data_IF_776359511371
#
_entry.id   IF_776359511371
#
_cell.length_a   1.000
_cell.length_b   1.000
_cell.length_c   1.000
_cell.angle_alpha   90.00
_cell.angle_beta   90.00
_cell.angle_gamma   90.00
#
_symmetry.space_group_name_H-M   'P 1'
#
loop_
_entity.id
_entity.type
_entity.pdbx_description
1 polymer ?
#
# COMPACT_ATOMS: atom_id res chain seq x y z
N UNK A 1 12.39 6.64 8.63
CA UNK A 1 10.72 6.42 8.24
C UNK A 1 9.90 7.46 8.07
N UNK A 2 9.35 7.71 6.71
CA UNK A 2 8.08 8.66 6.73
C UNK A 2 6.38 7.88 6.42
N UNK A 3 5.60 8.14 7.10
CA UNK A 3 4.35 7.10 7.17
C UNK A 3 3.66 8.57 7.04
N UNK A 4 2.80 8.63 5.62
CA UNK A 4 2.07 9.52 5.74
C UNK A 4 0.17 8.56 5.82
N UNK A 5 -0.57 9.58 6.62
CA UNK A 5 -1.90 8.97 6.62
C UNK A 5 -2.44 9.68 5.64
N UNK A 6 -3.72 9.40 5.17
CA UNK A 6 -4.47 9.78 4.47
C UNK A 6 -6.26 9.70 4.74
N UNK A 7 -6.80 11.01 5.57
CA UNK A 7 -7.87 10.89 6.25
C UNK A 7 -9.17 11.35 5.49
N UNK A 8 -10.58 11.34 5.82
CA UNK A 8 -11.46 12.04 5.02
C UNK A 8 -12.64 11.00 4.59
N UNK A 9 -13.61 11.49 4.57
CA UNK A 9 -15.33 10.86 4.07
C UNK A 9 -15.01 10.14 3.41
N UNK A 10 -16.28 8.98 3.16
CA UNK A 10 -16.22 7.97 1.77
C UNK A 10 -16.18 9.23 0.42
N UNK A 11 -15.62 8.56 -0.42
CA UNK A 11 -16.08 9.47 -1.72
C UNK A 11 -14.69 10.98 -1.77
N UNK A 12 -13.91 11.40 -1.18
CA UNK A 12 -13.52 12.60 -0.83
C UNK A 12 -11.87 12.19 -1.77
N UNK A 13 -11.92 11.10 -2.48
CA UNK A 13 -10.73 10.90 -3.62
C UNK A 13 -9.99 10.33 -3.17
N UNK A 14 -9.33 9.96 -1.96
CA UNK A 14 -8.50 9.20 -0.96
C UNK A 14 -7.96 7.74 -2.20
N UNK A 15 -8.86 6.75 -2.62
CA UNK A 15 -8.38 6.08 -3.28
C UNK A 15 -8.66 6.09 -4.70
N UNK A 16 -9.12 7.72 -5.28
CA UNK A 16 -8.63 8.03 -6.54
C UNK A 16 -7.31 7.96 -6.84
N UNK A 17 -7.02 8.82 -6.03
CA UNK A 17 -5.52 9.64 -5.86
C UNK A 17 -4.66 7.97 -5.57
N UNK A 18 -4.82 7.19 -5.11
CA UNK A 18 -3.53 6.23 -4.92
C UNK A 18 -4.12 5.23 -6.23
N UNK A 19 -4.47 5.31 -6.82
CA UNK A 19 -4.70 4.52 -8.27
C UNK A 19 -3.96 5.50 -9.32
N UNK A 20 -4.83 6.94 -9.83
CA UNK A 20 -3.71 7.82 -9.98
C UNK A 20 -2.16 7.53 -9.87
N UNK A 21 -1.72 7.57 -8.81
CA UNK A 21 -0.26 7.96 -8.56
C UNK A 21 -0.01 6.16 -9.05
N UNK A 22 -0.50 5.14 -8.60
CA UNK A 22 0.05 3.93 -9.40
C UNK A 22 -0.14 3.81 -11.01
N UNK A 23 -0.84 4.60 -11.48
CA UNK A 23 -1.02 4.84 -12.82
C UNK A 23 -2.06 3.47 -13.71
N UNK A 24 -3.25 3.70 -12.66
CA UNK A 24 -4.39 2.61 -12.81
C UNK A 24 -5.08 3.30 -14.20
N UNK A 25 -5.28 2.58 -15.39
CA UNK A 25 -5.97 2.56 -16.51
C UNK A 25 -7.20 3.40 -16.96
N UNK A 26 -7.98 3.19 -16.08
CA UNK A 26 -9.47 3.79 -15.75
C UNK A 26 -9.30 5.31 -15.45
N UNK A 27 -8.22 5.87 -15.46
CA UNK A 27 -7.81 7.83 -14.87
C UNK A 27 -6.96 7.96 -15.86
N UNK A 28 -7.09 9.05 -15.86
CA UNK A 28 -6.41 10.24 -17.04
C UNK A 28 -6.14 11.46 -16.19
N UNK A 29 -4.61 11.74 -16.43
CA UNK A 29 -4.48 12.74 -15.44
C UNK A 29 -4.58 14.07 -16.44
N UNK A 30 -5.59 14.83 -16.38
CA UNK A 30 -6.38 16.56 -16.87
C UNK A 30 -5.26 17.41 -16.97
N UNK A 31 -4.40 17.24 -15.27
CA UNK A 31 -3.58 18.79 -15.60
C UNK A 31 -2.88 18.06 -14.42
N UNK A 32 -1.55 18.90 -14.13
CA UNK A 32 -0.77 18.55 -13.30
C UNK A 32 0.38 17.40 -13.09
N UNK A 33 1.17 17.93 -12.41
CA UNK A 33 2.27 16.82 -12.51
C UNK A 33 2.43 16.08 -11.31
N UNK A 34 2.47 14.81 -11.74
CA UNK A 34 3.29 13.41 -10.32
C UNK A 34 4.79 13.45 -10.44
N UNK A 35 5.30 13.82 -9.23
CA UNK A 35 6.90 13.22 -9.60
C UNK A 35 7.48 12.60 -9.02
N UNK A 36 8.06 11.45 -8.76
CA UNK A 36 8.64 10.66 -7.85
C UNK A 36 10.14 10.71 -8.44
N UNK A 37 10.84 10.31 -7.26
CA UNK A 37 12.12 10.81 -7.32
C UNK A 37 12.93 11.58 -8.67
N UNK A 38 12.01 12.82 -8.51
CA UNK A 38 12.34 13.93 -9.58
C UNK A 38 12.20 13.72 -11.03
N UNK A 39 11.71 13.02 -11.18
CA UNK A 39 11.03 12.47 -12.73
C UNK A 39 9.24 12.57 -12.72
N UNK A 40 8.97 13.35 -13.51
CA UNK A 40 7.58 13.47 -14.08
C UNK A 40 6.81 12.12 -14.35
N UNK A 41 5.95 11.50 -14.03
CA UNK A 41 5.78 9.65 -14.31
C UNK A 41 4.39 9.64 -14.43
N UNK A 42 3.94 10.90 -15.62
CA UNK A 42 2.40 10.61 -15.84
C UNK A 42 2.26 9.91 -17.16
N UNK A 43 3.31 9.98 -17.75
CA UNK A 43 3.44 8.91 -19.12
C UNK A 43 3.68 7.43 -18.95
N UNK A 44 4.22 6.77 -17.41
CA UNK A 44 4.29 5.96 -17.47
C UNK A 44 3.19 4.83 -17.01
N UNK A 45 3.24 3.64 -17.93
CA UNK A 45 2.29 2.88 -17.38
C UNK A 45 2.82 1.96 -15.74
N UNK A 46 1.45 1.48 -15.47
CA UNK A 46 1.45 0.25 -14.25
C UNK A 46 2.45 0.01 -13.79
N UNK A 47 2.73 -0.55 -14.86
CA UNK A 47 3.81 -1.88 -14.55
C UNK A 47 5.56 -1.25 -14.44
N UNK A 48 5.28 0.41 -15.07
CA UNK A 48 6.80 1.28 -15.14
C UNK A 48 6.87 1.65 -14.07
N UNK A 49 5.76 1.96 -13.11
CA UNK A 49 5.31 2.70 -11.84
C UNK A 49 6.31 1.58 -10.97
N UNK A 50 5.51 0.47 -11.07
CA UNK A 50 5.67 -0.82 -9.89
C UNK A 50 7.13 -0.79 -10.10
N UNK A 51 8.16 -0.88 -11.54
CA UNK A 51 9.30 -1.64 -11.52
C UNK A 51 10.18 -0.13 -11.11
N UNK A 52 9.40 1.34 -10.74
CA UNK A 52 10.25 2.21 -10.12
C UNK A 52 10.64 2.26 -9.02
N UNK A 53 9.96 1.31 -8.50
CA UNK A 53 9.61 1.73 -6.79
C UNK A 53 7.89 2.14 -6.43
N UNK A 54 7.03 2.43 -6.85
CA UNK A 54 5.73 2.50 -6.26
C UNK A 54 4.61 0.96 -6.46
N UNK A 55 4.49 0.82 -5.00
CA UNK A 55 3.59 -0.24 -4.62
C UNK A 55 2.14 0.07 -4.50
N UNK A 56 1.07 -0.44 -4.91
CA UNK A 56 -0.35 -0.27 -4.14
C UNK A 56 -1.09 -1.03 -3.69
N UNK A 57 -1.19 -1.54 -2.28
CA UNK A 57 -1.68 -1.90 -2.27
C UNK A 57 -3.33 -1.84 -1.97
N UNK A 58 -4.27 -2.84 -2.25
CA UNK A 58 -5.40 -2.57 -3.17
C UNK A 58 -6.28 -3.38 -1.93
N UNK A 59 -7.51 -2.34 -2.01
CA UNK A 59 -8.65 -2.26 -0.92
C UNK A 59 -8.84 -3.60 -0.89
N UNK A 60 -9.22 -3.84 -2.20
CA UNK A 60 -10.00 -5.74 -2.30
C UNK A 60 -8.59 -6.37 -3.10
N UNK A 61 -7.53 -7.30 -2.84
CA UNK A 61 -6.85 -7.83 -3.63
C UNK A 61 -6.92 -9.20 -4.88
N UNK A 62 -6.92 -8.86 -5.71
CA UNK A 62 -7.28 -9.34 -6.58
C UNK A 62 -6.80 -10.74 -6.94
N UNK A 63 -8.13 -11.78 -7.55
CA UNK A 63 -7.52 -13.27 -7.60
C UNK A 63 -7.34 -13.46 -8.89
N UNK A 64 -6.00 -14.50 -8.88
CA UNK A 64 -5.36 -15.11 -10.21
C UNK A 64 -5.61 -16.30 -10.52
N UNK A 65 -6.70 -17.02 -10.56
CA UNK A 65 -6.67 -18.06 -11.03
C UNK A 65 -6.10 -18.69 -11.73
N UNK A 66 -5.02 -20.12 -11.53
CA UNK A 66 -4.43 -20.95 -12.15
C UNK A 66 -2.71 -20.24 -12.24
N UNK A 67 -2.67 -18.90 -11.53
CA UNK A 67 -0.71 -18.37 -11.56
C UNK A 67 -0.89 -18.70 -9.99
N UNK A 68 -0.09 -19.55 -9.46
CA UNK A 68 0.54 -19.98 -7.92
C UNK A 68 1.14 -18.56 -7.55
N UNK A 69 1.33 -18.48 -6.28
CA UNK A 69 1.62 -17.35 -5.48
C UNK A 69 2.92 -17.43 -5.68
N UNK A 70 3.63 -18.39 -5.57
CA UNK A 70 5.52 -18.59 -5.89
C UNK A 70 5.62 -17.93 -6.91
N UNK A 71 5.51 -18.47 -8.05
CA UNK A 71 5.29 -18.08 -9.29
C UNK A 71 5.41 -16.64 -9.59
N UNK A 72 4.03 -16.11 -9.16
CA UNK A 72 3.52 -14.85 -9.33
C UNK A 72 4.80 -13.80 -8.37
N UNK A 73 5.44 -14.63 -7.35
CA UNK A 73 6.13 -13.52 -6.65
C UNK A 73 7.32 -13.53 -6.84
N UNK A 74 7.52 -14.87 -7.98
CA UNK A 74 9.26 -14.87 -8.27
C UNK A 74 9.14 -13.89 -9.37
N UNK A 75 8.08 -14.07 -10.42
CA UNK A 75 7.97 -12.99 -11.82
C UNK A 75 8.65 -11.40 -11.28
N UNK A 76 7.48 -10.91 -10.70
CA UNK A 76 7.58 -9.89 -10.34
C UNK A 76 8.95 -9.48 -9.44
N UNK A 77 9.45 -10.04 -8.60
CA UNK A 77 10.83 -9.85 -7.60
C UNK A 77 11.63 -10.04 -9.34
N UNK A 78 12.02 -11.07 -10.09
CA UNK A 78 12.23 -10.53 -10.61
C UNK A 78 12.73 -9.24 -11.62
N UNK A 79 11.20 -9.00 -12.04
CA UNK A 79 11.19 -7.82 -13.13
C UNK A 79 11.87 -6.66 -12.50
N UNK A 80 11.35 -6.59 -10.86
CA UNK A 80 12.15 -5.35 -10.01
C UNK A 80 13.49 -5.30 -10.19
N UNK A 81 14.04 -6.55 -9.88
CA UNK A 81 15.74 -7.17 -9.97
C UNK A 81 16.21 -6.39 -11.01
N UNK A 82 15.84 -6.40 -12.29
CA UNK A 82 16.06 -6.61 -13.81
C UNK A 82 15.93 -5.03 -14.00
N UNK A 83 14.78 -4.42 -13.48
CA UNK A 83 14.89 -2.96 -13.79
C UNK A 83 15.67 -2.19 -12.81
N UNK A 84 16.25 -2.65 -11.64
CA UNK A 84 17.29 -2.39 -10.52
C UNK A 84 18.94 -2.75 -11.19
N UNK A 85 18.92 -3.68 -13.00
CA UNK A 85 20.37 -4.26 -13.14
C UNK A 85 20.78 -5.07 -11.96
N UNK A 86 19.71 -6.00 -11.07
CA UNK A 86 20.30 -6.78 -10.74
C UNK A 86 19.96 -8.23 -11.64
N UNK A 87 21.09 -9.03 -10.85
CA UNK A 87 20.99 -10.67 -11.29
C UNK A 87 19.20 -11.00 -10.85
N UNK A 88 18.63 -11.44 -12.04
CA UNK A 88 17.63 -12.59 -11.59
C UNK A 88 18.15 -13.64 -10.90
N UNK A 89 17.02 -14.09 -9.66
CA UNK A 89 17.12 -15.47 -8.42
C UNK A 89 16.57 -16.32 -9.32
N UNK A 90 17.67 -17.07 -9.06
CA UNK A 90 17.26 -18.10 -9.50
C UNK A 90 16.14 -19.39 -8.77
N UNK A 91 15.17 -20.04 -9.48
CA UNK A 91 14.32 -20.62 -8.57
C UNK A 91 14.73 -20.84 -6.95
N UNK A 92 15.31 -21.97 -6.69
CA UNK A 92 16.20 -22.23 -5.37
C UNK A 92 16.36 -21.15 -4.55
N UNK A 93 17.10 -19.24 -5.10
CA UNK A 93 17.49 -19.15 -4.33
C UNK A 93 16.01 -17.89 -3.67
N UNK A 94 15.20 -17.63 -4.68
CA UNK A 94 14.01 -17.58 -4.62
C UNK A 94 13.12 -17.84 -3.60
N UNK A 95 13.00 -19.32 -3.79
CA UNK A 95 12.05 -20.11 -2.52
C UNK A 95 13.37 -19.94 -1.10
N UNK A 96 14.51 -20.06 -0.88
CA UNK A 96 15.13 -19.36 0.29
C UNK A 96 14.71 -18.03 0.91
N UNK A 97 14.82 -16.79 0.01
CA UNK A 97 14.14 -15.72 0.06
C UNK A 97 12.59 -14.96 0.40
N UNK A 98 11.61 -16.39 -0.28
CA UNK A 98 10.30 -16.04 -0.04
C UNK A 98 10.13 -16.85 1.59
N UNK A 99 10.83 -18.01 1.76
CA UNK A 99 10.74 -18.41 3.33
C UNK A 99 10.57 -17.81 4.46
N UNK A 100 11.98 -16.95 4.15
CA UNK A 100 12.43 -15.71 5.03
C UNK A 100 11.41 -14.52 5.53
N UNK A 101 11.25 -14.45 4.29
CA UNK A 101 9.54 -12.93 4.02
C UNK A 101 8.09 -13.55 4.64
N UNK A 102 7.92 -14.99 4.33
CA UNK A 102 6.22 -15.83 4.84
C UNK A 102 6.59 -15.61 6.66
N UNK A 103 7.49 -15.42 7.12
CA UNK A 103 7.85 -15.50 8.85
C UNK A 103 7.46 -14.03 9.16
N UNK A 104 7.70 -13.29 8.32
CA UNK A 104 7.18 -11.39 8.98
C UNK A 104 6.00 -11.32 9.31
N UNK A 105 5.26 -12.24 8.30
CA UNK A 105 3.69 -11.53 7.50
C UNK A 105 2.78 -13.32 7.90
N UNK A 106 3.59 -14.04 8.84
CA UNK A 106 2.89 -15.36 9.50
C UNK A 106 1.95 -16.23 8.58
N UNK A 107 2.30 -15.86 7.56
CA UNK A 107 2.07 -17.04 6.59
C UNK A 107 2.52 -18.58 6.33
N UNK A 108 1.85 -19.62 5.95
CA UNK A 108 1.99 -21.15 5.94
C UNK A 108 3.05 -21.29 4.52
N UNK A 109 3.37 -21.81 4.38
CA UNK A 109 4.16 -22.22 3.06
C UNK A 109 3.37 -22.90 2.14
N UNK A 110 2.65 -23.59 2.91
CA UNK A 110 1.42 -23.78 1.81
C UNK A 110 1.05 -22.96 0.71
N UNK A 111 0.67 -21.69 1.31
CA UNK A 111 -0.10 -20.77 0.64
C UNK A 111 0.97 -20.45 -0.45
N UNK A 112 1.70 -21.09 -1.17
CA UNK A 112 2.74 -20.46 -2.13
C UNK A 112 2.23 -21.17 -3.78
N UNK A 113 1.98 -22.40 -2.82
CA UNK A 113 1.22 -23.65 -4.46
C UNK A 113 -0.18 -23.35 -4.30
N UNK A 114 -0.76 -22.49 -4.13
CA UNK A 114 -2.16 -22.31 -4.18
C UNK A 114 -2.32 -20.99 -5.26
N UNK A 115 -3.20 -21.18 -6.11
CA UNK A 115 -3.28 -19.22 -7.19
C UNK A 115 -3.31 -18.21 -6.02
N UNK A 116 -2.84 -17.37 -6.72
CA UNK A 116 -3.07 -15.73 -6.10
C UNK A 116 -4.26 -15.75 -5.38
N UNK A 117 -4.19 -15.75 -4.44
CA UNK A 117 -5.71 -14.79 -3.30
C UNK A 117 -6.76 -15.63 -3.43
N UNK A 118 -6.75 -16.86 -4.40
CA UNK A 118 -8.22 -17.36 -4.42
C UNK A 118 -8.16 -18.42 -3.40
N UNK A 119 -9.41 -18.38 -2.87
CA UNK A 119 -9.96 -18.57 -1.71
C UNK A 119 -9.27 -18.59 -0.11
N UNK A 120 -8.51 -17.51 -0.25
CA UNK A 120 -7.74 -16.74 0.57
C UNK A 120 -8.82 -15.96 1.96
N UNK A 121 -8.98 -15.87 2.88
CA UNK A 121 -9.29 -15.05 3.87
C UNK A 121 -9.17 -13.90 3.58
N UNK A 122 -10.08 -12.74 4.14
CA UNK A 122 -9.37 -11.44 4.13
C UNK A 122 -8.10 -11.10 4.61
N UNK A 123 -7.80 -11.52 5.91
CA UNK A 123 -6.56 -11.41 6.37
C UNK A 123 -5.66 -11.95 6.19
N UNK A 124 -5.43 -13.18 5.10
CA UNK A 124 -4.69 -13.96 4.46
C UNK A 124 -4.34 -13.16 3.52
N UNK A 125 -5.30 -12.53 2.49
CA UNK A 125 -4.91 -11.73 1.06
C UNK A 125 -4.26 -10.66 1.56
N UNK A 126 -4.86 -9.96 2.20
CA UNK A 126 -4.06 -8.85 3.40
C UNK A 126 -2.64 -9.04 3.89
N UNK A 127 -2.41 -9.99 4.02
CA UNK A 127 -0.92 -10.54 4.84
C UNK A 127 -0.09 -11.11 3.33
N UNK A 128 -0.66 -11.24 2.75
CA UNK A 128 0.17 -11.97 1.26
C UNK A 128 0.46 -10.44 -0.06
N UNK A 129 -0.20 -9.24 0.47
CA UNK A 129 0.03 -8.59 0.06
C UNK A 129 0.79 -7.41 0.74
N UNK A 130 1.34 -7.94 1.84
CA UNK A 130 2.35 -7.40 2.40
C UNK A 130 3.35 -8.07 2.22
N UNK A 131 3.36 -9.43 1.78
CA UNK A 131 4.58 -10.29 1.39
C UNK A 131 4.88 -9.87 0.08
N UNK A 132 4.04 -9.73 -0.59
CA UNK A 132 4.72 -8.72 -2.14
C UNK A 132 5.18 -7.23 -1.32
N UNK A 133 4.52 -6.96 -0.82
CA UNK A 133 5.64 -5.59 -0.55
C UNK A 133 6.91 -5.80 -0.13
N UNK A 134 6.89 -6.72 0.93
CA UNK A 134 8.46 -7.16 1.18
C UNK A 134 9.34 -7.25 0.69
N UNK A 135 9.19 -8.63 -0.73
CA UNK A 135 9.59 -9.11 -1.84
C UNK A 135 10.36 -7.47 -2.83
N UNK A 136 9.21 -6.77 -3.14
CA UNK A 136 9.70 -6.13 -4.25
C UNK A 136 10.26 -4.88 -3.33
N UNK A 137 10.28 -4.40 -2.00
CA UNK A 137 11.17 -3.17 -1.26
C UNK A 137 10.93 -1.95 -1.93
N UNK A 138 9.55 -1.66 -2.16
CA UNK A 138 9.28 -0.15 -2.82
C UNK A 138 10.20 0.49 -1.96
N UNK A 139 10.70 1.86 -2.87
CA UNK A 139 10.54 3.33 -2.15
C UNK A 139 9.24 4.22 -1.62
N UNK A 140 7.83 4.23 -2.43
CA UNK A 140 6.45 4.29 -1.81
C UNK A 140 5.69 3.06 -1.70
N UNK A 141 5.18 2.74 -0.66
CA UNK A 141 3.91 1.96 -0.38
C UNK A 141 2.75 2.48 -0.22
N UNK A 142 1.83 2.34 -1.78
CA UNK A 142 0.35 3.49 -0.96
C UNK A 142 -0.05 1.93 -0.12
N UNK A 143 -1.08 1.93 0.91
CA UNK A 143 -2.23 1.17 1.45
C UNK A 143 -3.30 1.24 1.27
N UNK A 144 -3.82 0.97 0.98
CA UNK A 144 -5.76 1.39 1.04
C UNK A 144 -5.88 0.52 1.50
N UNK A 145 -6.96 1.46 2.35
CA UNK A 145 -7.86 0.52 3.37
C UNK A 145 -7.55 -0.90 3.85
N UNK A 146 -5.90 -0.92 3.72
CA UNK A 146 -5.48 -2.15 4.18
C UNK A 146 -6.05 -2.90 5.71
N UNK A 147 -6.25 -2.34 6.42
CA UNK A 147 -7.15 -2.85 7.71
C UNK A 147 -8.71 -3.30 7.73
N UNK A 148 -9.27 -2.77 6.76
CA UNK A 148 -10.97 -3.21 6.02
C UNK A 148 -10.90 -4.53 6.34
N UNK A 149 -12.18 -4.90 7.36
CA UNK A 149 -12.34 -6.35 7.48
C UNK A 149 -10.99 -7.42 8.29
N UNK A 150 -10.00 -7.33 8.71
CA UNK A 150 -9.60 -7.54 9.61
C UNK A 150 -10.04 -7.97 11.24
N UNK A 151 -10.19 -8.69 11.84
CA UNK A 151 -9.84 -9.11 13.03
C UNK A 151 -8.71 -8.49 13.34
N UNK A 152 -8.48 -8.31 15.33
CA UNK A 152 -7.56 -7.69 15.81
C UNK A 152 -5.65 -8.27 15.28
N UNK A 153 -5.83 -9.70 15.36
CA UNK A 153 -4.77 -10.40 15.15
C UNK A 153 -4.00 -10.50 13.73
N UNK A 154 -4.75 -9.97 13.41
CA UNK A 154 -4.41 -9.80 12.15
C UNK A 154 -4.09 -8.66 11.60
N UNK A 155 -4.82 -7.91 11.83
CA UNK A 155 -4.37 -6.12 12.03
C UNK A 155 -3.34 -6.12 12.77
N UNK A 156 -2.52 -6.87 13.70
CA UNK A 156 -1.43 -6.63 14.44
C UNK A 156 -0.22 -7.27 13.64
N UNK A 157 -0.32 -8.84 12.81
CA UNK A 157 0.77 -8.56 11.78
C UNK A 157 0.54 -8.32 10.80
N UNK A 158 -0.39 -7.55 10.39
CA UNK A 158 0.37 -6.76 8.81
C UNK A 158 0.78 -5.48 9.23
N UNK A 159 0.35 -4.87 10.59
CA UNK A 159 1.35 -3.34 11.12
C UNK A 159 2.34 -4.18 11.68
N UNK A 160 2.81 -4.74 11.90
CA UNK A 160 4.07 -5.89 12.32
C UNK A 160 4.92 -5.78 11.06
N UNK A 161 4.61 -6.49 10.14
CA UNK A 161 4.82 -6.12 8.99
C UNK A 161 5.64 -5.25 8.11
N UNK A 162 4.59 -3.98 7.96
CA UNK A 162 4.93 -2.93 7.62
C UNK A 162 5.71 -2.52 8.18
N UNK A 163 5.61 -2.13 9.42
CA UNK A 163 7.05 -1.73 10.74
C UNK A 163 8.31 -1.86 10.39
N UNK A 164 8.11 -3.51 10.20
CA UNK A 164 9.26 -4.51 10.06
C UNK A 164 9.98 -4.43 8.37
N UNK A 165 9.26 -4.14 7.21
CA UNK A 165 9.82 -3.82 6.10
C UNK A 165 10.12 -2.42 5.62
N UNK A 166 9.50 -1.64 6.50
CA UNK A 166 9.69 -0.30 6.23
C UNK A 166 10.80 0.51 7.16
N UNK A 167 11.51 0.80 6.09
CA UNK A 167 13.22 1.66 6.54
C UNK A 167 13.03 2.74 6.05
N UNK A 168 14.73 3.49 6.56
CA UNK A 168 14.49 4.90 6.63
C UNK A 168 14.46 5.63 4.54
N UNK A 169 14.46 4.73 3.93
CA UNK A 169 14.47 5.11 2.63
C UNK A 169 12.96 4.70 1.90
N UNK A 170 11.74 4.35 3.04
CA UNK A 170 10.70 3.98 2.25
C UNK A 170 9.84 4.76 2.82
N UNK A 171 8.68 5.49 2.11
CA UNK A 171 7.93 6.36 2.17
C UNK A 171 6.35 5.38 2.15
N UNK A 172 6.00 5.85 3.39
CA UNK A 172 4.44 4.57 3.55
C UNK A 172 2.87 6.18 3.41
N UNK A 173 1.87 5.79 2.34
CA UNK A 173 1.49 6.19 2.64
C UNK A 173 -0.25 5.53 2.66
N UNK A 174 -0.71 5.54 4.18
CA UNK A 174 -1.49 5.05 4.63
C UNK A 174 -3.41 5.58 4.29
N UNK A 175 -4.12 5.05 3.67
CA UNK A 175 -5.62 5.20 3.56
C UNK A 175 -6.38 4.56 4.46
N UNK A 176 -6.61 4.88 5.49
CA UNK A 176 -7.46 4.29 6.51
C UNK A 176 -8.52 5.64 7.16
N UNK A 177 -9.81 4.44 7.83
CA UNK A 177 -10.55 4.99 8.66
C UNK A 177 -10.80 4.74 9.57
N UNK A 178 -9.99 3.93 10.12
CA UNK A 178 -9.53 3.17 11.50
C UNK A 178 -8.24 3.81 12.21
N UNK A 179 -8.79 4.18 13.23
CA UNK A 179 -7.99 4.36 14.31
C UNK A 179 -6.72 3.46 14.68
N UNK A 180 -7.26 2.17 14.84
CA UNK A 180 -6.67 0.70 15.33
C UNK A 180 -5.57 0.97 14.34
N UNK A 181 -5.25 0.76 13.10
CA UNK A 181 -4.11 0.22 12.34
C UNK A 181 -3.66 1.51 12.75
N UNK A 182 -3.23 2.80 13.05
CA UNK A 182 -2.83 4.48 13.50
C UNK A 182 -2.37 3.83 15.26
N UNK A 183 -3.10 3.29 15.67
CA UNK A 183 -2.54 2.82 17.29
C UNK A 183 -1.08 2.14 16.85
N UNK A 184 -1.37 1.28 16.02
CA UNK A 184 -0.49 0.27 15.99
C UNK A 184 0.98 0.94 15.06
N UNK A 185 0.49 1.81 14.51
CA UNK A 185 1.40 2.54 13.41
C UNK A 185 1.26 4.06 13.32
N UNK A 186 2.30 4.79 14.14
CA UNK A 186 2.36 6.20 14.36
C UNK A 186 2.67 7.11 13.25
N UNK A 187 1.55 7.64 12.34
CA UNK A 187 1.56 8.20 11.26
C UNK A 187 2.99 9.43 11.60
N UNK A 188 3.58 9.79 10.61
CA UNK A 188 4.73 10.98 11.07
C UNK A 188 3.79 12.43 10.37
N UNK A 189 2.66 12.70 9.34
CA UNK A 189 1.81 13.21 8.88
C UNK A 189 0.26 12.54 8.55
N UNK A 190 -0.26 13.63 9.38
CA UNK A 190 -2.13 13.54 8.63
C UNK A 190 -2.79 14.10 7.65
N UNK A 191 -2.97 13.56 6.83
CA UNK A 191 -3.55 14.74 5.76
C UNK A 191 -5.30 14.39 5.84
N UNK A 192 -5.53 15.79 5.62
CA UNK A 192 -7.09 15.63 5.87
C UNK A 192 -7.55 15.76 4.16
N UNK A 193 -8.39 14.93 3.89
CA UNK A 193 -8.50 14.83 2.28
C UNK A 193 -10.57 15.72 2.41
N UNK A 194 -10.75 16.49 1.40
CA UNK A 194 -12.80 16.38 0.82
C UNK A 194 -12.40 17.03 0.02
N UNK A 195 -13.27 16.71 -1.24
CA UNK A 195 -13.35 16.81 -2.40
C UNK A 195 -12.18 16.92 -2.99
N UNK A 196 -11.30 15.63 -3.28
CA UNK A 196 -9.96 15.50 -3.74
C UNK A 196 -8.88 16.84 -3.64
N UNK A 197 -8.92 17.32 -2.69
CA UNK A 197 -8.48 18.26 -2.06
C UNK A 197 -7.53 18.65 -0.90
N UNK A 198 -6.37 18.40 -0.07
CA UNK A 198 -5.96 18.36 1.13
C UNK A 198 -5.88 19.78 1.72
N UNK A 199 -7.07 19.65 2.87
CA UNK A 199 -7.70 21.10 2.95
C UNK A 199 -6.89 21.05 4.54
N UNK A 200 -6.54 20.02 5.14
CA UNK A 200 -5.61 20.36 6.61
C UNK A 200 -4.60 19.46 6.73
N UNK A 201 -2.82 19.61 7.10
CA UNK A 201 -1.79 18.40 7.24
C UNK A 201 -1.70 18.74 9.14
N UNK A 202 -1.18 17.93 9.70
CA UNK A 202 -0.82 18.10 11.31
C UNK A 202 0.04 16.41 11.35
N UNK A 203 0.21 16.77 12.97
CA UNK A 203 0.67 15.26 13.32
C UNK A 203 -0.06 14.11 13.76
N UNK A 204 0.06 13.13 14.54
CA UNK A 204 -0.86 11.84 14.66
C UNK A 204 -1.96 12.55 15.49
N UNK A 205 -1.93 13.71 16.60
CA UNK A 205 -2.87 14.05 17.05
C UNK A 205 -4.01 14.85 16.07
N UNK A 206 -3.84 14.83 14.84
CA UNK A 206 -5.13 15.51 13.89
C UNK A 206 -6.01 14.10 13.98
N UNK A 207 -5.43 13.19 13.89
CA UNK A 207 -5.53 11.59 13.40
C UNK A 207 -6.67 11.61 14.91
N UNK A 208 -6.39 11.66 16.24
CA UNK A 208 -7.50 11.35 17.68
C UNK A 208 -8.45 12.73 17.35
N UNK A 209 -8.39 14.04 17.13
CA UNK A 209 -8.93 15.09 16.37
C UNK A 209 -10.14 14.74 15.38
N UNK A 210 -9.85 13.90 14.47
CA UNK A 210 -10.96 13.30 13.86
C UNK A 210 -12.25 12.77 14.52
N UNK A 211 -11.35 11.56 14.72
CA UNK A 211 -11.80 10.31 15.41
C UNK A 211 -12.96 10.77 16.64
N UNK A 212 -12.94 11.74 17.37
CA UNK A 212 -13.22 12.75 18.24
C UNK A 212 -14.93 13.70 17.84
N UNK A 213 -14.08 14.00 16.91
CA UNK A 213 -14.84 15.00 16.34
C UNK A 213 -15.65 14.70 14.91
N UNK A 214 -15.64 14.06 14.46
CA UNK A 214 -16.12 13.60 13.07
C UNK A 214 -15.22 14.18 11.92
N UNK A 215 -15.82 14.06 10.82
CA UNK A 215 -15.46 15.31 9.91
C UNK A 215 -16.60 16.06 9.38
N UNK A 216 -17.49 16.52 10.36
CA UNK A 216 -18.77 17.74 9.96
C UNK A 216 -17.71 19.40 9.62
N UNK A 217 -16.52 19.47 10.22
CA UNK A 217 -16.50 20.54 9.96
C UNK A 217 -15.18 20.60 8.83
N UNK A 218 -15.17 19.52 8.41
CA UNK A 218 -14.45 19.79 6.65
C UNK A 218 -15.17 20.47 5.97
N UNK A 219 -16.70 20.49 6.26
CA UNK A 219 -17.96 20.98 5.33
C UNK A 219 -17.68 22.69 5.17
N UNK A 220 -16.95 23.31 6.29
CA UNK A 220 -17.05 24.73 6.26
C UNK A 220 -16.26 25.28 4.93
N UNK A 221 -14.48 24.22 5.24
CA UNK A 221 -12.84 24.50 4.74
C UNK A 221 -14.08 24.62 3.07
N UNK A 222 -14.70 23.75 2.93
CA UNK A 222 -15.33 23.74 0.91
C UNK A 222 -15.75 25.00 0.61
N UNK A 223 -16.63 25.60 1.73
CA UNK A 223 -17.80 26.79 1.30
C UNK A 223 -16.45 28.16 1.42
N UNK A 224 -15.40 27.85 1.65
CA UNK A 224 -14.66 29.40 1.70
C UNK A 224 -13.24 29.32 0.71
N UNK A 225 -13.58 28.08 -0.43
CA UNK A 225 -12.21 28.19 -1.58
C UNK A 225 -13.31 27.66 -2.79
#
# INVERSE_FOLDING_TARGET
>A
MCIRDSMGRNGCGKSTLSKIIAGHPSYNITNGDIKFSGENINSLEPEERSQSGIFLGFQYPIEIPGVSNLEFLRVSTNARRKFLNKEELATFDFEELVKEKLELVKMDHAFLSRSVNQGFSGGEKKRNEILQMALLEPKIAILDETDSGLDIDALRIVASGIKKISNAQTGIILITHYQRLLDEIEPTFVHVMAEGKIIKTGGSDLALELEKKGYEWTDNFIKET
#
